data_IF_271677750321
#
_entry.id   IF_271677750321
#
_cell.length_a   1.000
_cell.length_b   1.000
_cell.length_c   1.000
_cell.angle_alpha   90.00
_cell.angle_beta   90.00
_cell.angle_gamma   90.00
#
_symmetry.space_group_name_H-M   'P 1'
#
loop_
_entity.id
_entity.type
_entity.pdbx_description
1 polymer ?
#
# COMPACT_ATOMS: atom_id res chain seq x y z
N UNK A 1 -10.04 -28.28 13.47
CA UNK A 1 -10.63 -29.05 11.94
C UNK A 1 -12.07 -29.44 12.73
N UNK A 2 -12.18 -30.13 13.78
CA UNK A 2 -13.67 -30.81 14.11
C UNK A 2 -14.74 -29.12 14.15
N UNK A 3 -14.17 -28.62 15.33
CA UNK A 3 -15.16 -27.46 15.09
C UNK A 3 -15.52 -26.37 14.22
N UNK A 4 -14.80 -26.44 13.46
CA UNK A 4 -14.88 -25.71 12.32
C UNK A 4 -15.73 -26.57 10.76
N UNK A 5 -15.72 -27.97 10.98
CA UNK A 5 -16.57 -28.68 10.46
C UNK A 5 -17.92 -28.15 10.89
N UNK A 6 -18.32 -28.49 11.96
CA UNK A 6 -19.29 -28.48 12.80
C UNK A 6 -19.93 -27.15 12.24
N UNK A 7 -19.61 -25.80 12.79
CA UNK A 7 -19.71 -24.87 12.04
C UNK A 7 -19.99 -24.37 10.55
N UNK A 8 -19.17 -25.12 9.47
CA UNK A 8 -19.61 -25.18 8.43
C UNK A 8 -21.10 -25.88 8.20
N UNK A 9 -21.17 -26.60 8.77
CA UNK A 9 -22.78 -27.98 8.99
C UNK A 9 -23.68 -27.09 9.38
N UNK A 10 -23.44 -26.80 10.02
CA UNK A 10 -24.79 -25.35 10.74
C UNK A 10 -24.68 -24.02 9.84
N UNK A 11 -23.87 -23.39 9.45
CA UNK A 11 -23.63 -22.40 8.61
C UNK A 11 -24.77 -22.34 7.14
N UNK A 12 -24.29 -23.91 7.12
CA UNK A 12 -25.35 -24.19 5.50
C UNK A 12 -26.31 -24.50 5.95
N UNK A 13 -26.93 -25.07 6.93
CA UNK A 13 -27.93 -25.24 7.61
C UNK A 13 -29.01 -23.92 7.98
N UNK A 14 -28.18 -22.93 8.53
CA UNK A 14 -29.05 -21.66 8.66
C UNK A 14 -29.83 -20.75 7.39
N UNK A 15 -29.53 -21.14 6.45
CA UNK A 15 -30.09 -20.38 5.73
C UNK A 15 -30.63 -21.99 4.18
N UNK A 16 -31.36 -22.24 4.83
CA UNK A 16 -31.74 -23.55 3.44
C UNK A 16 -33.16 -22.78 2.87
N UNK A 17 -33.40 -23.02 1.26
CA UNK A 17 -34.75 -22.53 0.62
C UNK A 17 -35.71 -23.30 0.76
N UNK A 18 -35.89 -24.25 1.70
CA UNK A 18 -37.16 -25.40 1.99
C UNK A 18 -38.20 -24.72 2.62
N UNK A 19 -37.95 -23.64 3.52
CA UNK A 19 -39.22 -23.58 4.44
C UNK A 19 -38.72 -22.20 4.90
N UNK A 20 -39.76 -21.18 4.70
CA UNK A 20 -39.92 -19.62 5.40
C UNK A 20 -39.66 -20.03 6.70
N UNK A 21 -39.19 -20.64 7.28
CA UNK A 21 -38.97 -20.87 9.04
C UNK A 21 -37.04 -20.84 9.08
N UNK A 22 -36.60 -21.31 7.43
CA UNK A 22 -34.90 -21.71 7.81
C UNK A 22 -34.58 -20.40 6.87
N UNK A 23 -35.36 -19.25 6.57
CA UNK A 23 -34.55 -18.38 5.89
C UNK A 23 -33.76 -17.35 7.11
N UNK A 24 -32.90 -18.09 8.49
CA UNK A 24 -32.84 -17.00 9.54
C UNK A 24 -31.73 -15.85 9.36
N UNK A 25 -31.06 -16.22 8.66
CA UNK A 25 -29.80 -15.10 8.13
C UNK A 25 -30.39 -13.91 7.11
N UNK A 26 -31.78 -14.42 6.57
CA UNK A 26 -32.84 -13.33 5.63
C UNK A 26 -33.57 -12.23 6.43
N UNK A 27 -33.90 -12.86 7.57
CA UNK A 27 -34.86 -11.87 8.81
C UNK A 27 -33.72 -11.11 9.10
N UNK A 28 -32.87 -12.00 10.27
CA UNK A 28 -31.55 -10.84 10.65
C UNK A 28 -30.96 -9.88 10.35
N UNK A 29 -30.81 -10.30 9.03
CA UNK A 29 -30.16 -9.03 7.72
C UNK A 29 -30.42 -8.25 7.54
N UNK A 30 -32.30 -8.66 7.36
CA UNK A 30 -33.44 -7.23 6.87
C UNK A 30 -33.03 -6.13 6.83
N UNK A 31 -33.03 -5.86 8.52
CA UNK A 31 -33.39 -4.29 8.86
C UNK A 31 -32.17 -3.72 8.50
N UNK A 32 -30.48 -4.32 7.89
CA UNK A 32 -29.03 -3.50 7.66
C UNK A 32 -29.84 -3.43 5.43
N UNK A 33 -30.30 -4.15 5.25
CA UNK A 33 -29.92 -4.79 3.67
C UNK A 33 -31.85 -4.62 3.14
N UNK A 34 -32.69 -4.38 3.64
CA UNK A 34 -33.90 -3.88 3.27
C UNK A 34 -34.02 -2.57 2.06
N UNK A 35 -33.11 -1.48 2.09
CA UNK A 35 -33.52 -1.11 0.90
C UNK A 35 -32.64 -0.97 -0.34
N UNK A 36 -31.49 -2.10 -0.30
CA UNK A 36 -30.80 -2.50 -1.18
C UNK A 36 -31.34 -4.12 -2.31
N UNK A 37 -31.97 -4.46 -1.53
CA UNK A 37 -32.57 -5.70 -2.19
C UNK A 37 -33.87 -5.58 -3.45
N UNK A 38 -33.04 -5.84 -4.70
CA UNK A 38 -33.91 -5.99 -5.96
C UNK A 38 -34.99 -7.06 -6.13
N UNK A 39 -36.11 -6.70 -5.39
CA UNK A 39 -37.05 -8.07 -5.68
C UNK A 39 -37.20 -8.62 -7.17
N UNK A 40 -36.53 -9.71 -6.91
CA UNK A 40 -36.74 -10.83 -8.32
C UNK A 40 -38.07 -11.45 -8.75
N UNK A 41 -39.12 -11.32 -7.34
CA UNK A 41 -40.43 -11.99 -7.57
C UNK A 41 -40.64 -11.66 -8.90
N UNK A 42 -41.61 -12.65 -9.71
CA UNK A 42 -41.99 -12.24 -11.22
C UNK A 42 -41.18 -13.04 -11.87
N UNK A 43 -39.55 -13.31 -11.86
CA UNK A 43 -39.09 -13.44 -12.62
C UNK A 43 -38.98 -15.37 -13.38
N UNK A 44 -38.88 -15.58 -14.23
CA UNK A 44 -38.81 -17.03 -14.56
C UNK A 44 -37.81 -17.85 -13.76
N UNK A 45 -36.42 -17.22 -13.43
CA UNK A 45 -35.49 -18.00 -12.68
C UNK A 45 -36.65 -18.08 -11.03
N UNK A 46 -37.49 -17.30 -10.55
CA UNK A 46 -37.62 -17.46 -8.72
C UNK A 46 -38.62 -18.31 -9.16
N UNK A 47 -39.47 -18.32 -10.15
CA UNK A 47 -40.89 -19.38 -10.16
C UNK A 47 -40.21 -20.84 -10.80
N UNK A 48 -39.09 -20.94 -11.48
CA UNK A 48 -38.26 -21.93 -11.55
C UNK A 48 -37.21 -22.51 -10.74
N UNK A 49 -36.94 -21.73 -9.66
CA UNK A 49 -36.11 -22.20 -8.23
C UNK A 49 -35.86 -23.26 -7.97
N UNK A 50 -36.57 -24.17 -7.89
CA UNK A 50 -36.57 -25.65 -7.67
C UNK A 50 -35.55 -26.84 -8.55
N UNK A 51 -36.03 -26.40 -10.10
CA UNK A 51 -35.38 -26.70 -11.21
C UNK A 51 -34.09 -26.07 -11.29
N UNK A 52 -33.18 -25.19 -11.29
CA UNK A 52 -32.23 -24.27 -11.42
C UNK A 52 -31.52 -25.05 -10.05
N UNK A 53 -32.10 -25.22 -8.79
CA UNK A 53 -31.01 -25.87 -7.23
C UNK A 53 -31.10 -27.36 -7.93
N UNK A 54 -32.05 -28.45 -9.00
CA UNK A 54 -31.74 -29.69 -9.44
C UNK A 54 -30.41 -29.50 -10.28
N UNK A 55 -30.48 -28.64 -11.11
CA UNK A 55 -29.26 -28.71 -12.33
C UNK A 55 -28.52 -27.98 -11.48
N UNK A 56 -27.98 -27.30 -10.27
CA UNK A 56 -27.15 -26.92 -9.95
C UNK A 56 -26.57 -27.84 -9.13
N UNK A 57 -27.03 -29.17 -8.67
CA UNK A 57 -26.73 -29.75 -7.70
C UNK A 57 -26.00 -30.84 -9.06
N UNK A 58 -26.92 -31.23 -9.95
CA UNK A 58 -26.18 -32.50 -11.06
C UNK A 58 -24.83 -31.76 -11.53
N UNK A 59 -25.08 -30.66 -11.71
CA UNK A 59 -23.51 -29.97 -12.17
C UNK A 59 -22.18 -29.76 -11.37
N UNK A 60 -22.72 -29.55 -10.33
CA UNK A 60 -22.47 -30.02 -9.03
C UNK A 60 -21.41 -31.28 -8.84
N UNK A 61 -22.45 -32.00 -8.90
CA UNK A 61 -21.70 -33.53 -8.66
C UNK A 61 -21.12 -34.27 -10.22
N UNK A 62 -21.25 -33.51 -11.10
CA UNK A 62 -20.91 -34.31 -12.43
C UNK A 62 -19.45 -34.07 -12.41
N UNK A 63 -19.24 -32.36 -11.91
CA UNK A 63 -17.96 -31.52 -12.16
C UNK A 63 -17.17 -32.54 -10.91
N UNK A 64 -17.46 -33.00 -9.52
CA UNK A 64 -16.78 -33.75 -8.29
C UNK A 64 -16.67 -35.17 -9.14
N UNK A 65 -17.42 -35.89 -9.83
CA UNK A 65 -17.34 -37.59 -10.55
C UNK A 65 -15.77 -37.23 -11.92
N UNK A 66 -16.00 -36.09 -12.24
CA UNK A 66 -14.98 -35.84 -13.02
C UNK A 66 -13.85 -35.78 -12.70
N UNK A 67 -13.69 -34.76 -11.70
CA UNK A 67 -12.10 -34.16 -11.14
C UNK A 67 -12.11 -35.78 -9.95
N UNK A 68 -12.89 -36.51 -9.79
CA UNK A 68 -12.11 -38.24 -9.51
C UNK A 68 -11.94 -38.68 -10.15
N UNK A 69 -12.64 -38.65 -11.73
CA UNK A 69 -11.79 -39.51 -12.99
C UNK A 69 -10.56 -38.97 -13.37
N UNK A 70 -10.27 -38.11 -13.18
CA UNK A 70 -9.05 -37.37 -13.77
C UNK A 70 -8.31 -37.66 -12.91
N UNK A 71 -8.43 -36.76 -11.26
CA UNK A 71 -7.33 -36.66 -10.29
C UNK A 71 -7.22 -38.05 -9.61
N UNK A 72 -7.83 -38.78 -8.86
CA UNK A 72 -7.91 -39.50 -7.90
C UNK A 72 -8.03 -41.38 -9.09
N UNK A 73 -8.51 -41.52 -10.16
CA UNK A 73 -8.51 -42.70 -10.74
C UNK A 73 -7.83 -42.44 -11.85
N UNK A 74 -7.53 -41.71 -12.26
CA UNK A 74 -6.03 -41.33 -13.66
C UNK A 74 -6.77 -41.39 -15.22
N UNK A 75 -8.44 -42.08 -14.44
CA UNK A 75 -9.03 -42.60 -16.13
C UNK A 75 -9.18 -41.67 -17.30
N UNK A 76 -8.96 -40.24 -16.90
CA UNK A 76 -8.95 -39.39 -17.86
C UNK A 76 -7.63 -38.33 -18.32
N UNK A 77 -6.89 -38.07 -18.96
CA UNK A 77 -5.41 -37.10 -18.85
C UNK A 77 -6.31 -35.56 -18.27
N UNK A 78 -5.60 -35.41 -17.16
CA UNK A 78 -5.08 -34.14 -16.93
C UNK A 78 -5.28 -32.72 -17.43
N UNK A 79 -6.14 -31.73 -18.15
CA UNK A 79 -5.85 -30.71 -18.70
C UNK A 79 -5.42 -29.72 -17.90
N UNK A 80 -3.78 -29.34 -18.22
CA UNK A 80 -3.65 -27.96 -16.93
C UNK A 80 -2.99 -27.50 -18.22
N UNK A 81 -3.71 -26.52 -18.51
CA UNK A 81 -3.10 -25.21 -19.31
C UNK A 81 -1.94 -24.58 -18.66
N UNK A 82 -1.19 -23.94 -18.92
CA UNK A 82 -0.04 -23.27 -18.80
C UNK A 82 -0.21 -22.15 -18.05
N UNK A 83 -1.19 -21.61 -18.42
CA UNK A 83 -1.76 -20.09 -17.78
C UNK A 83 -2.77 -20.19 -16.85
N UNK A 84 -3.52 -21.68 -16.49
CA UNK A 84 -3.77 -21.43 -15.30
C UNK A 84 -2.95 -22.26 -13.66
N UNK A 85 -1.73 -22.76 -14.59
CA UNK A 85 -0.66 -23.08 -13.27
C UNK A 85 -0.19 -21.99 -12.95
N UNK A 86 0.37 -21.00 -14.00
CA UNK A 86 0.82 -19.91 -13.30
C UNK A 86 0.02 -18.89 -13.23
N UNK A 87 -1.16 -18.56 -12.07
CA UNK A 87 -2.18 -17.92 -12.15
C UNK A 87 -2.48 -16.74 -13.11
N UNK A 88 -2.40 -17.04 -14.01
CA UNK A 88 -3.00 -16.37 -15.26
C UNK A 88 -1.59 -14.99 -15.67
N UNK A 89 -0.39 -15.72 -14.94
CA UNK A 89 0.70 -14.84 -15.01
C UNK A 89 0.30 -13.40 -14.26
N UNK A 90 -0.33 -13.07 -13.32
CA UNK A 90 -0.80 -12.00 -12.64
C UNK A 90 0.32 -11.38 -11.54
N UNK A 91 0.35 -12.68 -10.54
CA UNK A 91 1.78 -13.06 -9.63
C UNK A 91 2.83 -12.58 -10.22
N UNK A 92 3.36 -13.30 -11.32
CA UNK A 92 4.63 -13.35 -12.20
C UNK A 92 4.99 -11.58 -12.41
N UNK A 93 3.68 -10.75 -13.34
CA UNK A 93 3.78 -9.49 -13.75
C UNK A 93 3.86 -8.50 -12.05
N UNK A 94 2.91 -8.43 -11.61
CA UNK A 94 3.36 -7.91 -10.52
C UNK A 94 4.47 -7.82 -9.73
N UNK A 95 5.01 -9.48 -9.68
CA UNK A 95 6.38 -9.53 -9.01
C UNK A 95 7.36 -9.04 -9.52
N UNK A 96 7.08 -9.09 -11.41
CA UNK A 96 8.38 -8.36 -12.13
C UNK A 96 8.66 -6.80 -11.80
N UNK A 97 7.49 -6.35 -11.99
CA UNK A 97 6.97 -4.86 -12.07
C UNK A 97 7.61 -4.23 -10.55
N UNK A 98 7.29 -4.76 -9.82
CA UNK A 98 7.22 -4.22 -8.47
C UNK A 98 8.92 -4.24 -7.90
N UNK A 99 9.55 -5.70 -8.18
CA UNK A 99 10.73 -6.12 -7.93
C UNK A 99 11.62 -5.87 -8.98
N UNK A 100 11.48 -5.04 -10.09
CA UNK A 100 12.24 -4.39 -11.40
C UNK A 100 12.26 -2.92 -10.81
N UNK A 101 11.62 -2.17 -11.74
CA UNK A 101 11.45 -0.88 -12.19
C UNK A 101 11.05 -0.22 -10.59
N UNK A 102 10.09 -0.72 -9.70
CA UNK A 102 9.55 -0.55 -8.41
C UNK A 102 10.73 -0.24 -7.42
N UNK A 103 11.28 -1.32 -7.19
CA UNK A 103 12.66 -1.35 -6.45
C UNK A 103 13.73 -0.79 -7.35
N UNK A 104 14.07 -0.42 -7.95
CA UNK A 104 14.92 0.07 -8.79
C UNK A 104 14.78 2.24 -9.03
N UNK A 105 13.38 2.58 -8.82
CA UNK A 105 13.06 3.89 -8.27
C UNK A 105 13.35 3.84 -7.33
N UNK A 106 13.10 2.61 -6.10
CA UNK A 106 12.91 3.15 -5.09
C UNK A 106 14.61 3.63 -4.61
N UNK A 107 15.74 2.78 -4.39
CA UNK A 107 17.55 2.17 -4.68
C UNK A 107 17.48 3.99 -5.19
N UNK A 108 17.20 4.45 -6.55
CA UNK A 108 17.46 5.82 -7.04
C UNK A 108 17.08 6.71 -5.94
N UNK A 109 16.12 6.99 -5.63
CA UNK A 109 15.44 8.14 -4.37
C UNK A 109 16.56 8.09 -3.30
N UNK A 110 16.72 6.76 -2.11
CA UNK A 110 17.73 6.25 -1.67
C UNK A 110 18.96 6.78 -2.15
N UNK A 111 19.61 6.39 -2.49
CA UNK A 111 20.99 7.30 -3.40
C UNK A 111 21.18 8.86 -3.71
N UNK A 112 19.47 9.12 -4.57
CA UNK A 112 19.53 10.92 -4.31
C UNK A 112 19.64 11.69 -2.64
N UNK A 113 19.08 10.63 -1.95
CA UNK A 113 18.68 11.55 -0.42
C UNK A 113 20.14 11.27 0.15
N UNK A 114 20.95 10.18 0.25
CA UNK A 114 22.06 10.10 0.95
C UNK A 114 23.10 11.11 -0.16
N UNK A 115 23.04 11.26 -1.00
CA UNK A 115 24.57 11.97 -1.87
C UNK A 115 23.96 13.26 -2.17
N UNK A 116 22.75 14.00 -2.52
CA UNK A 116 22.72 15.17 -2.53
C UNK A 116 22.05 16.00 -1.20
N UNK A 117 20.94 15.28 -0.60
CA UNK A 117 20.46 15.97 0.86
C UNK A 117 21.68 16.01 1.80
N UNK A 118 22.08 14.58 2.52
CA UNK A 118 23.43 14.17 3.52
C UNK A 118 24.55 15.18 2.62
N UNK A 119 24.54 15.24 1.71
CA UNK A 119 25.98 16.20 1.09
C UNK A 119 25.59 17.47 1.20
N UNK A 120 24.71 18.25 1.15
CA UNK A 120 24.26 19.90 1.38
C UNK A 120 24.32 20.07 2.73
N UNK A 121 23.71 19.06 3.26
CA UNK A 121 23.70 19.02 4.99
C UNK A 121 25.13 19.34 6.10
N UNK A 122 26.00 18.46 5.14
CA UNK A 122 27.44 17.52 5.86
C UNK A 122 28.53 19.07 4.98
N UNK A 123 27.93 19.62 4.02
CA UNK A 123 28.78 20.62 3.65
C UNK A 123 28.20 22.11 3.96
N UNK A 124 26.69 22.49 4.58
CA UNK A 124 26.66 23.20 4.92
C UNK A 124 27.42 23.41 6.85
N UNK A 125 27.32 21.95 6.82
CA UNK A 125 27.74 21.77 8.85
C UNK A 125 29.30 22.49 8.63
N UNK A 126 29.76 21.80 7.74
CA UNK A 126 31.49 21.94 7.18
C UNK A 126 31.77 23.48 6.90
N UNK A 127 31.16 24.03 6.36
CA UNK A 127 31.14 25.73 6.35
C UNK A 127 31.05 26.22 7.39
N UNK A 128 29.88 26.01 8.54
CA UNK A 128 29.44 26.76 9.59
C UNK A 128 30.83 26.38 10.50
N UNK A 129 31.35 25.31 10.31
CA UNK A 129 32.47 24.98 11.19
C UNK A 129 33.71 25.67 10.83
N UNK A 130 33.83 25.79 9.64
CA UNK A 130 35.35 26.67 9.10
C UNK A 130 35.33 27.99 9.02
N UNK A 131 34.05 28.83 9.22
CA UNK A 131 34.07 29.96 9.46
C UNK A 131 33.87 30.31 11.29
N UNK A 132 33.26 29.25 11.48
CA UNK A 132 33.52 29.28 12.97
C UNK A 132 35.22 29.28 13.81
N UNK A 133 35.69 28.43 12.83
CA UNK A 133 37.38 28.27 12.98
C UNK A 133 38.02 29.36 12.74
N UNK A 134 38.00 30.15 11.70
CA UNK A 134 38.41 31.30 11.37
C UNK A 134 38.36 32.54 12.64
N UNK A 135 37.07 32.72 12.51
CA UNK A 135 36.51 33.91 13.87
C UNK A 135 37.44 33.69 15.22
N UNK A 136 37.52 32.16 15.77
CA UNK A 136 38.05 31.68 16.42
C UNK A 136 39.83 31.88 16.51
N UNK A 137 40.13 31.62 15.38
CA UNK A 137 41.84 32.15 15.18
C UNK A 137 42.23 33.53 14.94
N UNK A 138 41.14 34.62 14.77
CA UNK A 138 41.25 35.95 15.11
C UNK A 138 41.10 36.69 16.14
N UNK A 139 40.48 35.79 17.20
CA UNK A 139 40.62 36.22 18.49
C UNK A 139 41.87 35.53 19.40
N UNK A 140 43.21 36.18 19.37
CA UNK A 140 44.15 36.23 19.49
C UNK A 140 44.43 36.61 20.93
N UNK A 141 43.83 37.38 21.78
CA UNK A 141 43.89 37.82 23.20
C UNK A 141 44.65 38.79 23.38
N UNK A 142 45.37 39.57 22.32
CA UNK A 142 46.18 40.57 22.46
C UNK A 142 45.21 41.90 21.97
N UNK A 143 45.08 42.48 23.65
CA UNK A 143 44.11 43.24 23.74
C UNK A 143 44.37 44.62 22.68
N UNK A 144 45.86 45.13 22.35
CA UNK A 144 46.09 46.06 21.29
C UNK A 144 45.13 46.01 19.79
N UNK A 145 45.41 44.29 19.31
CA UNK A 145 44.06 44.08 18.19
C UNK A 145 43.11 44.51 18.71
N UNK A 146 42.58 44.17 19.83
CA UNK A 146 41.23 44.44 19.59
C UNK A 146 40.74 45.57 19.55
N UNK A 147 41.51 46.67 20.11
CA UNK A 147 41.43 48.03 19.84
C UNK A 147 41.38 48.55 18.61
N UNK A 148 42.76 48.16 17.94
CA UNK A 148 42.55 48.56 16.70
C UNK A 148 41.66 48.30 15.93
N UNK A 149 40.98 46.94 15.67
CA UNK A 149 39.46 46.61 15.43
C UNK A 149 38.18 47.14 15.56
N UNK A 150 38.41 47.80 16.82
CA UNK A 150 36.98 48.67 17.35
C UNK A 150 37.09 50.07 16.71
N UNK A 151 38.47 50.68 16.39
CA UNK A 151 38.62 51.87 16.18
C UNK A 151 38.56 51.92 14.07
N UNK A 152 39.17 50.94 13.88
CA UNK A 152 38.48 50.25 12.30
C UNK A 152 36.64 50.43 12.53
N UNK A 153 36.13 49.46 13.01
CA UNK A 153 35.05 49.29 13.00
C UNK A 153 33.95 50.66 13.39
N UNK A 154 34.51 51.17 14.03
CA UNK A 154 33.84 53.08 14.40
C UNK A 154 33.69 53.81 13.02
N UNK A 155 35.32 53.92 12.66
CA UNK A 155 35.39 54.86 10.93
C UNK A 155 34.42 54.39 10.27
N UNK A 156 34.32 52.66 10.05
CA UNK A 156 33.77 52.02 8.90
C UNK A 156 31.99 52.31 9.26
N UNK A 157 31.70 52.42 10.54
CA UNK A 157 29.94 52.48 10.51
C UNK A 157 30.11 54.23 10.29
N UNK A 158 31.06 54.86 10.93
CA UNK A 158 30.82 56.57 10.61
C UNK A 158 30.99 57.11 8.96
N UNK A 159 31.49 56.32 7.91
CA UNK A 159 31.71 56.54 7.05
C UNK A 159 30.71 55.69 6.35
N UNK A 160 29.69 54.65 6.73
CA UNK A 160 28.68 54.14 5.76
C UNK A 160 27.30 55.24 6.47
N UNK A 161 27.64 55.48 7.27
CA UNK A 161 26.42 56.92 8.06
C UNK A 161 26.38 57.52 6.92
N UNK A 162 27.77 58.36 7.05
CA UNK A 162 28.05 59.38 5.94
C UNK A 162 27.39 59.07 4.54
N UNK A 163 28.05 57.95 4.14
CA UNK A 163 27.46 57.84 2.61
C UNK A 163 26.02 57.64 1.97
N UNK A 164 25.35 56.67 3.25
CA UNK A 164 24.17 56.48 3.41
C UNK A 164 23.48 58.06 3.33
N UNK A 165 23.47 59.35 4.16
CA UNK A 165 23.02 60.58 4.36
C UNK A 165 23.08 61.13 2.98
N UNK A 166 24.52 61.09 2.06
CA UNK A 166 24.76 61.57 1.13
C UNK A 166 23.57 60.21 -0.21
N UNK A 167 23.33 59.52 0.03
CA UNK A 167 22.47 58.64 -0.80
C UNK A 167 21.17 59.30 -0.69
N UNK A 168 20.50 59.67 0.34
CA UNK A 168 19.27 60.15 0.88
C UNK A 168 18.85 61.27 1.01
#
# INVERSE_FOLDING_TARGET
LVVLSVLSVIGGAMQLPFSKNLHFLEHWLEPVVEESERSIKGTWAYDNKYVLLGVAIVVALAGIALSLAVYAKRRLPAVEPKVLENAWYYDATVARVVGGPGAAAFDGITRFDARVVDGAVNGAGSLARGLGSLVRRSQTGFVRAYAAIIALGTVAVLAWFVWRGWLA
#
